data_IF_096461425619
#
_entry.id   IF_096461425619
#
_cell.length_a   1.000
_cell.length_b   1.000
_cell.length_c   1.000
_cell.angle_alpha   90.00
_cell.angle_beta   90.00
_cell.angle_gamma   90.00
#
_symmetry.space_group_name_H-M   'P 1'
#
loop_
_entity.id
_entity.type
_entity.pdbx_description
1 polymer ?
#
# COMPACT_ATOMS: atom_id res chain seq x y z
N UNK A 1 -4.74 -16.60 -4.79
CA UNK A 1 -5.20 -16.60 -6.30
C UNK A 1 -4.14 -17.07 -6.77
N UNK A 2 -4.66 -18.78 -8.12
CA UNK A 2 -3.91 -19.36 -8.84
C UNK A 2 -3.46 -18.71 -10.14
N UNK A 3 -2.10 -18.37 -10.02
CA UNK A 3 -1.34 -17.66 -11.17
C UNK A 3 -1.21 -17.95 -12.35
N UNK A 4 -1.92 -19.09 -12.67
CA UNK A 4 -2.53 -19.36 -14.03
C UNK A 4 -3.86 -19.40 -14.43
N UNK A 5 -4.94 -18.95 -13.56
CA UNK A 5 -6.16 -19.19 -14.05
C UNK A 5 -7.16 -18.00 -13.88
N UNK A 6 -6.00 -17.27 -12.89
CA UNK A 6 -7.17 -16.02 -12.11
C UNK A 6 -8.23 -16.31 -11.50
N UNK A 7 -8.37 -17.66 -11.26
CA UNK A 7 -10.21 -18.10 -10.11
C UNK A 7 -9.21 -18.66 -8.65
N UNK A 8 -10.18 -17.98 -7.66
CA UNK A 8 -11.06 -17.12 -7.49
C UNK A 8 -10.38 -15.48 -7.88
N UNK A 9 -11.21 -14.75 -8.52
CA UNK A 9 -10.57 -13.10 -8.49
C UNK A 9 -10.90 -12.90 -7.08
N UNK A 10 -9.71 -12.37 -6.39
CA UNK A 10 -10.06 -11.58 -5.10
C UNK A 10 -10.64 -10.37 -5.10
N UNK A 11 -11.88 -9.98 -3.83
CA UNK A 11 -12.17 -8.95 -3.76
C UNK A 11 -11.25 -7.84 -3.85
N UNK A 12 -11.49 -7.46 -5.19
CA UNK A 12 -10.60 -6.16 -5.69
C UNK A 12 -10.31 -4.89 -4.89
N UNK A 13 -9.29 -4.50 -4.53
CA UNK A 13 -8.95 -2.85 -3.80
C UNK A 13 -10.18 -1.88 -4.73
N UNK A 14 -10.56 -0.70 -4.07
CA UNK A 14 -11.05 0.08 -4.93
C UNK A 14 -9.93 0.54 -6.22
N UNK A 15 -9.34 0.68 -5.78
CA UNK A 15 -7.72 0.90 -6.77
C UNK A 15 -7.74 -0.23 -8.06
N UNK A 16 -8.24 -1.14 -8.06
CA UNK A 16 -8.36 -1.70 -9.46
C UNK A 16 -9.78 -1.47 -9.85
N UNK A 17 -10.64 -0.80 -9.66
CA UNK A 17 -12.24 -0.35 -10.16
C UNK A 17 -12.08 0.56 -10.93
N UNK A 18 -12.72 0.08 -11.98
CA UNK A 18 -12.55 -0.03 -13.08
C UNK A 18 -11.50 -0.39 -14.11
N UNK A 19 -10.79 -0.45 -14.32
CA UNK A 19 -9.36 -1.14 -14.80
C UNK A 19 -10.06 -2.42 -15.72
N UNK A 20 -9.48 -2.57 -17.02
CA UNK A 20 -9.30 -3.38 -17.99
C UNK A 20 -9.06 -5.14 -17.07
N UNK A 21 -9.98 -5.88 -17.21
CA UNK A 21 -9.78 -7.14 -16.29
C UNK A 21 -8.36 -8.01 -16.69
N UNK A 22 -7.31 -7.54 -17.24
CA UNK A 22 -6.26 -8.09 -17.37
C UNK A 22 -5.29 -7.92 -16.38
N UNK A 23 -4.40 -8.88 -16.27
CA UNK A 23 -3.42 -9.18 -15.06
C UNK A 23 -2.45 -8.06 -15.23
N UNK A 24 -2.18 -7.48 -16.40
CA UNK A 24 -1.19 -6.51 -16.80
C UNK A 24 -1.79 -4.57 -16.12
N UNK A 25 -2.77 -4.51 -16.37
CA UNK A 25 -3.53 -3.77 -16.29
C UNK A 25 -3.36 -3.49 -14.71
N UNK A 26 -4.37 -4.41 -13.76
CA UNK A 26 -4.71 -4.64 -12.54
C UNK A 26 -3.22 -4.36 -11.63
N UNK A 27 -1.90 -4.71 -12.44
CA UNK A 27 -0.36 -4.70 -11.91
C UNK A 27 -0.11 -3.43 -11.84
N UNK A 28 -0.15 -2.83 -12.92
CA UNK A 28 -0.39 -1.28 -13.61
C UNK A 28 -0.78 -0.62 -12.51
N UNK A 29 -2.02 -0.82 -12.02
CA UNK A 29 -2.79 0.09 -11.14
C UNK A 29 -2.21 -0.23 -9.46
N UNK A 30 -1.86 -1.24 -9.32
CA UNK A 30 -1.24 -1.71 -8.07
C UNK A 30 0.25 -0.96 -7.75
N UNK A 31 1.03 -1.37 -8.76
CA UNK A 31 2.44 -0.60 -9.06
C UNK A 31 2.18 1.02 -8.69
N UNK A 32 1.31 1.70 -9.51
CA UNK A 32 0.91 3.30 -9.16
C UNK A 32 0.47 3.34 -7.52
N UNK A 33 -0.44 2.80 -7.11
CA UNK A 33 -0.86 2.61 -5.48
C UNK A 33 0.57 2.64 -4.61
N UNK A 34 1.21 1.66 -5.19
CA UNK A 34 2.41 1.73 -4.48
C UNK A 34 3.42 2.51 -4.35
N UNK A 35 3.63 3.36 -5.24
CA UNK A 35 4.13 4.56 -5.44
C UNK A 35 3.93 5.20 -4.67
N UNK A 36 2.49 6.22 -4.67
CA UNK A 36 2.46 6.44 -3.27
C UNK A 36 2.48 6.46 -2.22
N UNK A 37 2.07 5.07 -1.82
CA UNK A 37 2.08 4.36 -0.70
C UNK A 37 3.68 4.91 0.11
N UNK A 38 3.98 4.46 -1.01
CA UNK A 38 5.86 4.78 -0.64
C UNK A 38 6.18 5.99 -0.15
N UNK A 39 5.46 7.12 -0.65
CA UNK A 39 6.08 8.19 -0.63
C UNK A 39 5.20 8.77 0.50
N UNK A 40 4.04 8.59 1.12
CA UNK A 40 3.21 8.66 2.25
C UNK A 40 4.03 7.59 3.40
N UNK A 41 4.24 6.66 3.37
CA UNK A 41 5.00 5.87 4.06
C UNK A 41 6.24 6.52 4.53
N UNK A 42 7.03 6.91 3.65
CA UNK A 42 8.46 7.76 4.11
C UNK A 42 8.37 8.86 5.09
N UNK A 43 7.07 10.15 4.55
CA UNK A 43 6.91 10.85 5.64
C UNK A 43 6.20 10.75 6.49
N UNK A 44 5.91 9.46 7.26
CA UNK A 44 5.82 8.49 8.08
C UNK A 44 6.81 8.14 8.93
N UNK A 45 7.41 7.59 8.09
CA UNK A 45 8.96 7.12 9.16
C UNK A 45 9.22 5.89 8.87
N UNK A 46 8.15 4.88 7.76
CA UNK A 46 7.78 3.41 7.25
C UNK A 46 8.07 3.84 5.84
N UNK A 47 8.60 2.25 5.13
CA UNK A 47 8.18 1.70 3.95
C UNK A 47 7.24 0.87 3.49
N UNK A 48 6.55 1.10 2.65
CA UNK A 48 5.44 0.63 1.69
C UNK A 48 5.88 -0.10 0.58
N UNK A 49 5.49 -1.13 0.65
CA UNK A 49 5.74 -1.49 -0.52
C UNK A 49 4.96 -2.67 -1.11
N UNK A 50 4.73 -2.48 -2.24
CA UNK A 50 4.21 -4.25 -2.89
C UNK A 50 4.67 -5.41 -2.86
N UNK A 51 3.65 -6.57 -1.98
CA UNK A 51 4.47 -7.66 -1.39
C UNK A 51 4.32 -8.58 -2.56
N UNK A 52 5.33 -9.95 -1.54
CA UNK A 52 5.53 -11.20 -2.90
C UNK A 52 4.63 -11.70 -2.69
N UNK A 53 3.20 -11.58 -2.32
CA UNK A 53 1.91 -12.51 -2.95
C UNK A 53 1.32 -11.29 -3.67
N UNK A 54 0.74 -11.17 -4.62
CA UNK A 54 -0.48 -10.37 -4.84
C UNK A 54 -1.90 -10.06 -3.76
N UNK A 55 -1.91 -9.11 -4.03
CA UNK A 55 -3.13 -8.73 -3.27
C UNK A 55 -2.91 -7.80 -1.66
N UNK A 56 -1.23 -8.50 -1.67
CA UNK A 56 -0.77 -8.02 -0.10
C UNK A 56 0.01 -6.42 0.13
N UNK A 57 0.85 -6.14 1.04
CA UNK A 57 1.69 -5.01 1.00
C UNK A 57 2.31 -5.60 1.83
N UNK A 58 3.30 -5.14 2.01
CA UNK A 58 4.94 -4.58 3.04
C UNK A 58 5.14 -3.82 3.68
N UNK A 59 4.72 -3.53 4.73
CA UNK A 59 5.33 -2.22 5.44
C UNK A 59 6.68 -2.69 6.73
N UNK A 60 7.80 -1.63 6.26
CA UNK A 60 9.55 -2.13 6.68
C UNK A 60 9.38 -0.63 7.93
N UNK A 61 9.81 -1.03 9.14
CA UNK A 61 10.54 0.09 9.94
C UNK A 61 11.58 0.23 9.97
N UNK A 62 12.38 2.03 10.14
CA UNK A 62 13.95 1.61 9.75
C UNK A 62 14.69 0.18 10.91
N UNK A 63 13.70 0.28 11.94
CA UNK A 63 14.78 -0.63 12.43
C UNK A 63 14.78 -1.97 12.40
N UNK A 64 14.19 -2.42 11.01
CA UNK A 64 14.16 -3.71 10.55
C UNK A 64 13.15 -4.23 10.73
N UNK A 65 11.90 -3.84 11.71
CA UNK A 65 10.84 -4.90 11.91
C UNK A 65 10.05 -4.45 10.41
N UNK A 66 9.22 -5.50 9.97
CA UNK A 66 8.57 -5.69 9.34
C UNK A 66 6.94 -6.65 9.21
N UNK A 67 6.02 -5.88 8.41
CA UNK A 67 4.58 -7.02 8.93
C UNK A 67 3.88 -6.61 7.38
N UNK A 68 2.60 -7.45 7.08
CA UNK A 68 2.36 -7.50 5.65
C UNK A 68 1.05 -7.19 6.05
N UNK A 69 0.67 -6.27 5.15
CA UNK A 69 -0.92 -5.80 5.57
C UNK A 69 -2.04 -7.00 4.28
N UNK A 70 -2.69 -7.32 4.60
CA UNK A 70 -3.48 -7.96 3.50
C UNK A 70 -4.56 -7.35 2.51
N UNK A 71 -4.68 -6.20 2.97
CA UNK A 71 -5.31 -5.50 2.03
C UNK A 71 -5.01 -3.52 2.36
N UNK A 72 -5.28 -2.64 1.50
CA UNK A 72 -5.12 -1.18 1.79
C UNK A 72 -5.76 -0.65 3.12
N UNK A 73 -6.93 -1.08 3.52
CA UNK A 73 -7.55 -0.41 4.77
C UNK A 73 -6.23 -0.83 5.53
N UNK A 74 -5.69 -2.56 5.75
CA UNK A 74 -5.23 -2.86 6.62
C UNK A 74 -3.50 -2.28 6.71
N UNK A 75 -3.08 -1.43 5.92
CA UNK A 75 -1.94 -0.72 5.97
C UNK A 75 -1.80 0.41 7.07
N UNK A 76 -2.71 1.29 7.01
CA UNK A 76 -2.63 2.58 8.42
C UNK A 76 -2.76 2.15 9.77
N UNK A 77 -3.29 0.87 9.96
CA UNK A 77 -3.06 0.20 11.03
C UNK A 77 -1.78 -0.41 11.30
N UNK A 78 -1.64 -0.80 10.48
CA UNK A 78 0.08 -1.92 10.41
C UNK A 78 1.26 -0.71 10.33
N UNK A 79 0.85 0.47 9.64
CA UNK A 79 1.92 1.78 9.55
C UNK A 79 2.23 2.20 11.31
N UNK A 80 0.91 2.82 11.92
CA UNK A 80 0.51 3.28 13.18
C UNK A 80 1.67 2.29 14.28
N UNK A 81 1.05 0.79 14.19
CA UNK A 81 1.86 -0.26 14.65
C UNK A 81 3.19 -0.23 14.90
N UNK A 82 3.91 -0.40 13.50
CA UNK A 82 5.29 -0.18 12.93
C UNK A 82 6.00 1.26 13.54
N UNK A 83 5.02 2.44 13.30
CA UNK A 83 6.31 3.72 13.54
C UNK A 83 5.84 3.93 14.87
N UNK A 84 5.35 3.30 15.99
CA UNK A 84 5.06 3.48 17.40
C UNK A 84 4.77 4.83 17.46
N UNK A 85 3.42 5.22 17.03
CA UNK A 85 3.22 6.64 17.10
C UNK A 85 1.79 6.67 15.86
N UNK A 86 0.59 6.77 15.92
CA UNK A 86 -0.91 7.53 15.56
C UNK A 86 -0.02 7.93 13.73
N UNK A 87 -0.75 7.16 12.74
CA UNK A 87 -0.59 7.50 11.22
C UNK A 87 -1.64 7.77 10.78
N UNK A 88 -2.56 9.08 10.76
CA UNK A 88 -3.23 9.34 9.96
C UNK A 88 -3.11 9.93 8.37
N UNK A 89 -3.46 9.13 7.79
CA UNK A 89 -3.20 9.43 6.22
C UNK A 89 -3.53 10.80 5.76
N UNK A 90 -4.18 11.35 6.50
CA UNK A 90 -5.24 13.01 6.31
C UNK A 90 -4.81 14.12 6.98
N UNK A 91 -4.03 13.61 8.29
CA UNK A 91 -3.86 14.87 9.00
C UNK A 91 -3.11 15.86 8.13
N UNK A 92 -3.13 16.80 8.47
CA UNK A 92 -3.21 18.01 7.56
C UNK A 92 -1.71 18.68 7.50
N UNK A 93 -1.22 18.44 8.79
CA UNK A 93 0.31 18.46 8.66
C UNK A 93 1.35 17.60 7.87
N UNK A 94 1.11 16.64 7.44
CA UNK A 94 1.40 15.43 6.87
C UNK A 94 0.85 15.64 5.42
N UNK A 95 -0.03 16.09 4.76
CA UNK A 95 -0.52 17.12 3.54
C UNK A 95 0.20 18.00 2.74
N UNK A 96 0.70 18.79 3.61
CA UNK A 96 1.48 19.92 3.40
C UNK A 96 2.51 19.60 3.47
N UNK A 97 3.66 18.43 4.28
CA UNK A 97 4.37 18.14 4.11
C UNK A 97 4.45 17.37 2.61
N UNK A 98 3.65 16.60 1.97
CA UNK A 98 3.57 16.01 0.53
C UNK A 98 3.10 16.90 -0.44
N UNK A 99 2.89 18.14 -0.02
CA UNK A 99 2.58 18.96 -1.22
C UNK A 99 3.91 19.77 -1.24
N UNK A 100 4.20 20.10 -0.13
CA UNK A 100 6.07 21.14 -0.55
C UNK A 100 7.05 20.48 -0.93
N UNK A 101 6.73 18.96 -0.32
CA UNK A 101 8.46 18.44 -1.29
C UNK A 101 7.63 17.52 -2.42
N UNK A 102 7.26 18.23 -3.48
CA UNK A 102 6.70 17.71 -4.63
C UNK A 102 7.73 18.02 -5.51
#
# INVERSE_FOLDING_TARGET
MCGLCGTPAPPGDWIEAGIPDTPADRMQARLGCAAVLARVGRATGVTVREGLAFGMWTVSAPTGATAIAGDLAEVWPTVTRLAGRPADPLDAGLLHRLEAGG
#
